data_IF_778388791953
#
_entry.id   IF_778388791953
#
_cell.length_a   1.000
_cell.length_b   1.000
_cell.length_c   1.000
_cell.angle_alpha   90.00
_cell.angle_beta   90.00
_cell.angle_gamma   90.00
#
_symmetry.space_group_name_H-M   'P 1'
#
loop_
_entity.id
_entity.type
_entity.pdbx_description
1 polymer ?
#
# COMPACT_ATOMS: atom_id res chain seq x y z
N UNK A 1 45.64 24.57 23.28
CA UNK A 1 45.56 23.13 22.79
C UNK A 1 43.55 22.97 22.85
N UNK A 2 43.15 23.12 23.99
CA UNK A 2 41.78 22.50 24.47
C UNK A 2 40.54 23.24 23.15
N UNK A 3 41.01 24.53 23.05
CA UNK A 3 40.36 25.38 22.03
C UNK A 3 40.40 24.00 20.23
N UNK A 4 41.58 23.87 20.09
CA UNK A 4 41.92 23.16 18.72
C UNK A 4 41.14 21.93 18.91
N UNK A 5 41.21 21.42 19.64
CA UNK A 5 40.23 20.15 20.03
C UNK A 5 39.07 20.12 20.13
N UNK A 6 38.44 21.47 20.47
CA UNK A 6 37.16 21.92 20.42
C UNK A 6 36.60 22.31 19.49
N UNK A 7 37.49 22.76 18.29
CA UNK A 7 37.39 23.12 16.76
C UNK A 7 37.29 21.30 15.95
N UNK A 8 38.34 20.76 16.08
CA UNK A 8 38.45 19.51 15.63
C UNK A 8 37.14 18.50 15.45
N UNK A 9 36.79 18.44 17.18
CA UNK A 9 35.26 17.97 17.15
C UNK A 9 34.49 18.30 16.35
N UNK A 10 34.31 20.09 16.43
CA UNK A 10 33.40 20.77 15.70
C UNK A 10 33.66 20.33 14.33
N UNK A 11 34.74 20.08 13.32
CA UNK A 11 35.18 19.46 12.06
C UNK A 11 34.42 17.86 11.84
N UNK A 12 34.79 17.20 13.03
CA UNK A 12 34.24 16.27 12.69
C UNK A 12 32.88 15.56 12.82
N UNK A 13 32.12 16.64 13.98
CA UNK A 13 30.78 16.32 14.33
C UNK A 13 29.87 16.74 13.14
N UNK A 14 30.77 17.43 12.62
CA UNK A 14 30.19 18.13 10.72
C UNK A 14 30.21 17.11 9.47
N UNK A 15 30.86 16.27 9.74
CA UNK A 15 31.40 15.37 8.45
C UNK A 15 30.48 14.26 8.06
N UNK A 16 29.87 14.16 9.06
CA UNK A 16 28.53 13.22 8.68
C UNK A 16 27.59 12.68 9.51
N UNK A 17 26.57 12.63 8.94
CA UNK A 17 25.56 11.96 9.95
C UNK A 17 25.06 10.56 10.27
N UNK A 18 26.10 9.70 9.86
CA UNK A 18 26.04 8.13 9.88
C UNK A 18 26.01 8.27 11.82
N UNK A 19 24.92 7.32 12.21
CA UNK A 19 24.81 7.20 13.85
C UNK A 19 26.40 6.11 13.72
N UNK A 20 26.51 5.15 13.16
CA UNK A 20 27.26 4.02 13.51
C UNK A 20 29.40 4.79 13.64
N UNK A 21 29.49 5.82 12.40
CA UNK A 21 30.76 6.45 12.85
C UNK A 21 30.58 7.38 14.08
N UNK A 22 29.27 7.82 14.56
CA UNK A 22 29.04 8.89 15.76
C UNK A 22 29.56 8.35 17.21
N UNK A 23 28.84 6.87 16.82
CA UNK A 23 29.24 5.86 18.30
C UNK A 23 30.63 4.93 18.18
N UNK A 24 30.95 5.37 17.21
CA UNK A 24 32.55 4.71 17.43
C UNK A 24 33.48 6.34 17.43
N UNK A 25 33.58 7.00 17.37
CA UNK A 25 33.99 8.27 17.61
C UNK A 25 33.76 8.90 18.98
N UNK A 26 33.08 8.66 19.88
CA UNK A 26 32.58 8.96 20.96
C UNK A 26 32.45 8.30 22.08
N UNK A 27 33.20 7.09 21.76
CA UNK A 27 33.56 5.25 22.51
C UNK A 27 34.67 6.00 22.22
N UNK A 28 35.88 6.06 21.37
CA UNK A 28 36.93 6.31 21.46
C UNK A 28 37.37 7.82 22.14
N UNK A 29 37.13 9.02 21.85
CA UNK A 29 36.95 9.75 22.82
C UNK A 29 36.97 9.69 24.65
N UNK A 30 35.71 8.60 24.86
CA UNK A 30 35.46 8.02 25.66
C UNK A 30 37.03 7.44 26.80
N UNK A 31 36.76 6.67 25.79
CA UNK A 31 38.54 5.73 26.26
C UNK A 31 39.58 6.55 26.47
N UNK A 32 39.71 7.87 25.78
CA UNK A 32 41.10 8.66 26.20
C UNK A 32 40.15 9.23 27.53
N UNK A 33 39.08 9.97 27.83
CA UNK A 33 38.61 10.73 29.23
C UNK A 33 38.95 9.53 30.30
N UNK A 34 38.96 8.37 29.96
CA UNK A 34 39.19 7.59 31.30
C UNK A 34 40.55 7.27 31.57
N UNK A 35 41.79 7.28 30.10
CA UNK A 35 43.44 7.18 30.19
C UNK A 35 43.44 8.27 30.77
N UNK A 36 42.87 9.56 30.75
CA UNK A 36 43.55 10.65 31.27
C UNK A 36 42.94 10.96 33.03
N UNK A 37 42.22 10.50 33.64
CA UNK A 37 41.42 10.47 34.55
C UNK A 37 43.01 9.20 35.17
N UNK A 38 42.83 8.09 34.81
CA UNK A 38 44.29 7.33 35.10
C UNK A 38 45.82 7.88 35.24
N UNK A 39 45.83 9.02 34.39
CA UNK A 39 47.14 9.06 34.00
C UNK A 39 47.52 10.35 35.56
N UNK A 40 45.96 10.80 36.48
CA UNK A 40 46.73 11.81 37.25
C UNK A 40 46.17 10.71 38.68
N UNK A 41 46.19 9.23 38.72
CA UNK A 41 45.78 8.42 39.81
C UNK A 41 46.69 8.62 40.93
N UNK A 42 48.39 8.82 40.64
CA UNK A 42 49.56 9.34 41.35
C UNK A 42 49.52 10.51 42.54
N UNK A 43 48.66 11.10 42.27
CA UNK A 43 48.11 12.65 43.09
C UNK A 43 47.53 12.28 44.17
N UNK A 44 46.86 10.90 44.39
CA UNK A 44 46.35 10.45 45.41
C UNK A 44 44.79 10.51 45.52
N UNK A 45 44.07 9.49 45.94
CA UNK A 45 42.80 9.57 45.68
C UNK A 45 41.67 11.06 46.18
N UNK A 46 42.30 11.90 46.76
CA UNK A 46 41.61 12.81 46.93
C UNK A 46 41.38 13.80 45.76
N UNK A 47 42.14 13.92 44.96
CA UNK A 47 42.02 14.68 43.83
C UNK A 47 40.48 14.11 42.98
N UNK A 48 40.04 13.24 43.18
CA UNK A 48 38.62 13.13 41.86
C UNK A 48 37.61 13.72 42.80
N UNK A 49 37.82 13.83 44.32
CA UNK A 49 36.36 14.52 44.64
C UNK A 49 36.11 15.26 45.59
N UNK A 50 37.43 15.55 46.14
CA UNK A 50 37.86 17.11 47.24
C UNK A 50 38.28 18.44 46.13
N UNK A 51 36.86 18.24 45.80
CA UNK A 51 36.48 19.77 44.64
C UNK A 51 36.84 20.98 45.60
N UNK A 52 36.69 21.30 46.43
CA UNK A 52 36.92 22.50 47.57
C UNK A 52 38.26 22.55 47.55
N UNK A 53 39.54 21.73 46.91
CA UNK A 53 40.62 21.79 47.21
C UNK A 53 41.42 21.99 45.74
N UNK A 54 40.46 21.55 44.44
CA UNK A 54 41.20 21.85 43.80
C UNK A 54 41.68 23.08 42.92
N UNK A 55 42.87 23.24 42.35
CA UNK A 55 43.39 24.30 41.88
C UNK A 55 43.28 24.34 40.80
N UNK A 56 43.98 25.57 40.11
CA UNK A 56 42.98 26.46 38.20
C UNK A 56 43.53 25.27 37.41
N UNK A 57 44.66 23.99 37.22
CA UNK A 57 45.00 23.18 37.10
C UNK A 57 44.46 21.47 36.91
N UNK A 58 43.68 21.48 38.23
CA UNK A 58 42.42 20.83 38.71
C UNK A 58 41.22 20.58 37.84
N UNK A 59 40.56 21.94 37.73
CA UNK A 59 39.75 22.30 37.58
C UNK A 59 40.14 22.59 35.71
N UNK A 60 40.88 22.52 35.28
CA UNK A 60 40.91 22.93 33.91
C UNK A 60 40.84 20.70 33.17
N UNK A 61 41.83 19.93 34.01
CA UNK A 61 41.86 18.65 33.67
C UNK A 61 41.04 17.59 33.79
N UNK A 62 40.79 17.73 35.31
CA UNK A 62 40.00 16.94 36.08
C UNK A 62 38.10 17.32 35.23
N UNK A 63 37.74 19.00 35.80
CA UNK A 63 36.48 18.89 35.41
C UNK A 63 35.82 18.94 34.38
N UNK A 64 37.13 19.36 33.09
CA UNK A 64 36.56 18.94 31.61
C UNK A 64 36.55 17.29 31.39
N UNK A 65 37.25 16.71 32.04
CA UNK A 65 37.11 15.17 31.38
C UNK A 65 35.96 14.49 32.18
N UNK A 66 35.72 14.87 33.35
CA UNK A 66 34.26 14.51 34.21
C UNK A 66 33.29 15.05 33.38
N UNK A 67 32.82 16.46 32.90
CA UNK A 67 31.43 16.77 31.88
C UNK A 67 31.77 16.42 30.46
N UNK A 68 33.07 16.09 29.87
CA UNK A 68 33.01 15.24 28.95
C UNK A 68 33.06 14.03 28.70
N UNK A 69 33.43 13.59 29.73
CA UNK A 69 33.12 12.14 30.19
C UNK A 69 31.73 11.67 30.22
N UNK A 70 31.02 12.22 31.37
CA UNK A 70 29.54 11.90 31.24
C UNK A 70 28.69 12.45 30.15
N UNK A 71 29.08 13.59 29.73
CA UNK A 71 28.06 13.72 28.09
C UNK A 71 28.55 12.98 27.42
N UNK A 72 29.68 12.20 26.96
CA UNK A 72 29.85 10.93 25.94
C UNK A 72 28.88 9.88 26.73
N UNK A 73 29.32 9.28 27.81
CA UNK A 73 28.60 8.38 28.31
C UNK A 73 27.14 8.53 27.79
N UNK A 74 26.11 9.57 28.50
CA UNK A 74 25.13 9.98 28.37
C UNK A 74 24.43 10.00 27.13
N UNK A 75 25.86 9.94 25.92
CA UNK A 75 25.34 9.68 24.35
C UNK A 75 25.41 8.47 23.70
N UNK A 76 26.49 7.68 24.81
CA UNK A 76 26.68 6.53 24.35
C UNK A 76 25.49 5.69 24.92
N UNK A 77 25.08 5.66 25.78
CA UNK A 77 24.37 4.98 26.79
C UNK A 77 23.12 5.25 26.14
N UNK A 78 22.53 6.99 26.27
CA UNK A 78 21.36 7.80 26.18
C UNK A 78 20.56 7.16 27.55
N UNK A 79 19.34 8.27 27.71
CA UNK A 79 17.89 7.19 27.96
C UNK A 79 18.22 7.03 26.98
N UNK A 80 18.28 5.73 26.99
CA UNK A 80 16.97 4.68 25.90
C UNK A 80 15.59 5.37 25.96
N UNK A 81 15.35 6.85 25.30
CA UNK A 81 14.12 6.23 24.54
C UNK A 81 14.17 5.83 23.76
N UNK A 82 13.88 4.57 24.22
CA UNK A 82 13.26 3.84 23.31
C UNK A 82 12.49 4.22 22.41
N UNK A 83 12.13 4.17 21.13
CA UNK A 83 11.11 4.52 20.11
C UNK A 83 9.92 4.20 20.33
N UNK A 84 9.62 3.30 21.69
CA UNK A 84 8.60 2.55 22.42
C UNK A 84 7.91 3.45 23.81
N UNK A 85 9.06 4.18 24.27
CA UNK A 85 8.43 4.97 25.42
C UNK A 85 8.08 6.98 24.75
N UNK A 86 7.98 7.16 23.64
CA UNK A 86 7.06 8.13 23.10
C UNK A 86 5.90 7.51 22.90
N UNK A 87 5.00 8.19 23.77
CA UNK A 87 3.02 7.43 23.48
C UNK A 87 3.01 7.56 21.67
N UNK A 88 3.13 6.05 21.60
CA UNK A 88 2.90 5.50 19.94
C UNK A 88 1.50 5.81 19.63
N UNK A 89 1.25 6.84 18.48
CA UNK A 89 -0.09 7.11 18.21
C UNK A 89 -0.83 6.20 17.68
N UNK A 90 -2.18 6.40 18.22
CA UNK A 90 -3.28 5.50 17.94
C UNK A 90 -4.30 6.08 17.41
N UNK A 91 -4.64 5.01 16.59
CA UNK A 91 -5.89 5.07 15.80
C UNK A 91 -6.88 4.36 15.91
N UNK A 92 -8.01 4.62 15.64
CA UNK A 92 -9.09 3.58 15.90
C UNK A 92 -9.80 3.53 14.58
N UNK A 93 -10.09 1.96 14.66
CA UNK A 93 -10.87 1.68 13.69
C UNK A 93 -11.90 -0.01 13.62
N UNK A 94 -12.33 -0.23 12.68
CA UNK A 94 -13.25 -1.48 12.61
C UNK A 94 -12.07 -2.82 12.99
N UNK A 95 -11.92 -3.71 13.28
CA UNK A 95 -11.49 -4.53 13.81
C UNK A 95 -12.02 -6.05 13.69
N UNK A 96 -11.72 -6.96 12.91
CA UNK A 96 -12.31 -8.51 13.48
C UNK A 96 -11.10 -9.41 14.11
N UNK A 97 -11.52 -10.49 14.95
CA UNK A 97 -10.98 -11.57 15.54
C UNK A 97 -9.89 -12.53 14.47
N UNK A 98 -11.10 -13.19 13.61
CA UNK A 98 -10.38 -13.92 13.22
C UNK A 98 -11.06 -14.05 11.49
N UNK A 99 -11.05 -15.45 11.04
CA UNK A 99 -11.79 -15.56 10.08
C UNK A 99 -13.13 -16.52 10.51
N UNK A 100 -13.05 -17.69 11.52
CA UNK A 100 -14.57 -17.79 12.35
C UNK A 100 -15.36 -16.30 12.78
N UNK A 101 -14.75 -15.24 12.87
CA UNK A 101 -15.50 -14.03 13.19
C UNK A 101 -15.74 -12.27 12.39
N UNK A 102 -15.03 -13.48 11.03
CA UNK A 102 -15.05 -12.37 9.85
C UNK A 102 -16.34 -11.20 9.32
N UNK A 103 -17.47 -11.43 9.81
CA UNK A 103 -18.45 -10.66 9.65
C UNK A 103 -18.38 -10.06 11.18
N UNK A 104 -17.99 -9.99 12.07
CA UNK A 104 -18.41 -9.29 13.37
C UNK A 104 -17.31 -8.17 13.62
N UNK A 105 -17.41 -6.94 13.05
CA UNK A 105 -16.47 -5.73 13.33
C UNK A 105 -16.52 -5.10 14.31
N UNK A 106 -15.59 -5.18 15.51
CA UNK A 106 -15.36 -4.47 16.63
C UNK A 106 -14.23 -3.07 16.31
N UNK A 107 -15.16 -1.80 16.76
CA UNK A 107 -14.40 -0.42 16.97
C UNK A 107 -13.60 -0.83 17.97
N UNK A 108 -12.41 -0.48 17.80
CA UNK A 108 -11.08 -0.14 18.62
C UNK A 108 -10.08 0.16 18.14
N UNK A 109 -9.22 0.52 19.32
CA UNK A 109 -7.53 1.26 19.30
C UNK A 109 -6.53 0.22 18.46
N UNK A 110 -6.04 0.97 18.08
CA UNK A 110 -4.41 0.57 17.30
C UNK A 110 -3.71 0.81 17.48
N UNK A 111 -2.22 0.48 17.75
CA UNK A 111 -1.10 0.93 17.52
C UNK A 111 -0.87 1.33 16.10
N UNK A 112 -0.21 2.41 15.87
CA UNK A 112 0.55 3.05 14.04
C UNK A 112 1.73 2.61 14.69
N UNK A 113 2.68 2.76 13.32
CA UNK A 113 4.16 2.66 13.25
C UNK A 113 4.52 4.46 13.96
N UNK A 114 5.87 4.49 14.18
CA UNK A 114 6.03 6.07 14.49
C UNK A 114 6.09 6.79 13.44
N UNK A 115 5.87 7.97 13.73
CA UNK A 115 5.89 8.63 12.23
C UNK A 115 7.67 8.99 11.89
N UNK A 116 7.60 8.92 10.88
CA UNK A 116 8.99 8.92 10.03
C UNK A 116 8.90 10.22 9.47
N UNK A 117 9.76 10.74 8.31
CA UNK A 117 9.88 11.41 7.56
C UNK A 117 9.74 11.69 6.60
N UNK A 118 8.99 11.02 5.75
CA UNK A 118 8.19 10.78 5.00
C UNK A 118 6.84 10.17 4.64
N UNK A 119 6.70 10.22 5.99
CA UNK A 119 5.01 9.59 6.06
C UNK A 119 3.88 11.02 6.15
N UNK A 120 2.59 10.66 5.61
CA UNK A 120 1.36 11.16 5.25
C UNK A 120 0.45 10.54 6.97
N UNK A 121 -0.06 11.11 7.71
CA UNK A 121 -1.46 10.55 8.66
C UNK A 121 -2.28 11.69 7.53
N UNK A 122 -3.28 10.39 7.44
CA UNK A 122 -4.70 10.82 6.45
C UNK A 122 -6.22 10.46 7.53
N UNK A 123 -6.54 11.63 7.45
CA UNK A 123 -8.02 11.95 7.81
C UNK A 123 -8.83 10.85 6.90
N UNK A 124 -9.37 9.96 7.04
CA UNK A 124 -10.02 9.20 6.51
C UNK A 124 -11.49 9.65 6.25
N UNK A 125 -12.56 10.19 5.12
CA UNK A 125 -13.21 10.51 4.71
C UNK A 125 -14.44 9.01 3.91
N UNK A 126 -13.74 8.49 3.47
CA UNK A 126 -14.27 7.31 2.11
C UNK A 126 -13.36 6.24 2.47
N UNK A 127 -13.47 5.29 2.08
CA UNK A 127 -13.18 4.05 1.71
C UNK A 127 -13.89 2.64 0.61
N UNK A 128 -13.74 2.41 0.09
CA UNK A 128 -14.31 0.88 -1.14
C UNK A 128 -14.12 -0.09 0.00
N UNK A 129 -14.93 -0.90 -0.59
CA UNK A 129 -15.00 -2.50 -0.04
C UNK A 129 -14.49 -3.13 -1.17
N UNK A 130 -13.63 -4.06 -1.02
CA UNK A 130 -12.91 -4.96 -2.02
C UNK A 130 -12.80 -6.52 -1.28
N UNK A 131 -12.98 -7.18 -2.41
CA UNK A 131 -13.24 -8.59 -2.33
C UNK A 131 -11.90 -9.24 -1.64
N UNK A 132 -10.74 -8.05 -2.12
CA UNK A 132 -9.13 -8.99 -1.35
C UNK A 132 -9.94 -8.95 0.27
N UNK A 133 -10.69 -7.26 0.60
CA UNK A 133 -10.74 -7.44 2.15
C UNK A 133 -11.61 -8.77 3.02
N UNK A 134 -12.36 -9.60 2.16
CA UNK A 134 -13.30 -10.48 2.48
C UNK A 134 -11.96 -11.63 2.29
N UNK A 135 -11.86 -11.97 0.87
CA UNK A 135 -11.00 -13.60 1.03
C UNK A 135 -9.54 -13.04 2.45
N UNK A 136 -9.21 -11.99 2.86
CA UNK A 136 -7.95 -11.11 3.90
C UNK A 136 -8.75 -12.15 5.22
N UNK A 137 -10.10 -11.07 5.56
CA UNK A 137 -10.91 -11.50 6.95
C UNK A 137 -11.63 -12.98 7.03
N UNK A 138 -11.70 -13.74 5.88
CA UNK A 138 -12.39 -15.31 5.96
C UNK A 138 -11.03 -16.27 6.16
N UNK A 139 -9.93 -15.98 5.45
CA UNK A 139 -9.38 -17.08 6.00
C UNK A 139 -8.73 -17.28 3.95
N UNK A 140 -9.51 -17.02 2.90
CA UNK A 140 -9.31 -17.68 1.70
C UNK A 140 -8.41 -17.64 1.42
N UNK A 141 -7.26 -16.53 1.55
CA UNK A 141 -5.79 -16.48 0.81
C UNK A 141 -5.12 -16.58 2.52
N UNK A 142 -5.27 -17.10 3.45
CA UNK A 142 -4.82 -18.56 4.27
C UNK A 142 -4.35 -17.35 5.46
N UNK A 143 -3.40 -17.77 6.51
CA UNK A 143 -3.33 -17.08 7.74
C UNK A 143 -3.45 -15.41 7.52
N UNK A 144 -3.78 -15.27 8.45
CA UNK A 144 -3.44 -13.07 8.49
C UNK A 144 -3.20 -12.94 10.44
N UNK A 145 -2.29 -11.66 10.94
CA UNK A 145 -2.75 -11.28 11.82
C UNK A 145 -3.58 -10.33 12.42
N UNK A 146 -4.29 -11.24 13.49
CA UNK A 146 -5.95 -10.67 13.96
C UNK A 146 -5.06 -9.52 15.25
N UNK A 147 -5.93 -8.97 16.32
CA UNK A 147 -7.02 -7.93 15.24
C UNK A 147 -7.05 -7.39 14.06
N UNK A 148 -7.95 -7.29 13.46
CA UNK A 148 -7.43 -6.81 11.56
C UNK A 148 -8.45 -5.54 11.37
N UNK A 149 -7.91 -4.49 10.85
CA UNK A 149 -8.60 -3.19 10.11
C UNK A 149 -8.37 -3.91 8.77
N UNK A 150 -9.08 -4.21 7.87
CA UNK A 150 -9.04 -4.33 6.52
C UNK A 150 -9.90 -3.02 5.66
N UNK A 151 -9.61 -2.82 4.43
CA UNK A 151 -9.98 -1.79 3.30
C UNK A 151 -8.70 -1.08 2.92
N UNK A 152 -8.51 -1.21 1.54
CA UNK A 152 -7.15 -0.56 0.59
C UNK A 152 -7.64 0.50 -0.27
N UNK A 153 -8.78 1.14 -0.55
CA UNK A 153 -9.64 1.84 -1.10
C UNK A 153 -9.54 3.76 -0.54
N UNK A 154 -8.96 3.84 -0.20
CA UNK A 154 -8.93 4.77 0.92
C UNK A 154 -8.76 6.45 0.08
N UNK A 155 -9.92 7.05 0.59
CA UNK A 155 -10.14 8.82 0.18
C UNK A 155 -9.63 9.45 1.34
N UNK A 156 -8.84 10.75 1.68
CA UNK A 156 -9.15 11.63 2.60
C UNK A 156 -8.33 12.72 2.73
N UNK A 157 -8.27 13.51 3.96
CA UNK A 157 -7.34 14.41 4.01
C UNK A 157 -5.96 14.02 4.59
N UNK A 158 -4.77 14.92 4.19
CA UNK A 158 -3.59 14.87 4.56
C UNK A 158 -3.41 15.79 5.59
N UNK A 159 -3.45 14.90 7.25
CA UNK A 159 -3.66 16.24 8.21
C UNK A 159 -2.35 16.37 9.10
N UNK A 160 -1.31 15.79 8.62
CA UNK A 160 0.07 15.51 8.81
C UNK A 160 0.91 15.33 7.66
N UNK A 161 1.93 16.06 7.66
CA UNK A 161 3.23 15.28 6.82
C UNK A 161 4.46 15.76 7.52
N UNK A 162 4.79 13.89 7.25
CA UNK A 162 6.59 14.48 7.49
C UNK A 162 7.79 15.73 6.90
N UNK A 163 8.57 15.96 7.70
CA UNK A 163 9.91 17.17 7.35
C UNK A 163 9.97 16.72 5.55
N UNK A 164 10.01 15.89 5.58
CA UNK A 164 10.81 15.28 4.19
C UNK A 164 9.44 15.24 3.22
N UNK A 165 8.79 15.39 3.03
CA UNK A 165 7.28 15.26 2.06
C UNK A 165 7.56 16.60 1.17
N UNK A 166 7.46 15.90 0.20
CA UNK A 166 7.33 16.98 -1.18
C UNK A 166 6.22 16.66 -2.40
N UNK A 167 5.22 15.33 -1.84
CA UNK A 167 4.47 14.92 -2.87
C UNK A 167 3.43 15.35 -2.77
N UNK A 168 3.24 16.05 -1.25
CA UNK A 168 1.67 15.73 -0.52
C UNK A 168 1.66 17.48 0.15
N UNK A 169 0.37 18.08 0.40
CA UNK A 169 0.74 19.21 1.40
C UNK A 169 -0.40 18.81 2.42
N UNK A 170 -0.66 19.08 3.55
CA UNK A 170 -1.40 19.04 4.68
C UNK A 170 -2.48 20.14 3.79
N UNK A 171 -3.96 19.24 4.73
CA UNK A 171 -5.40 19.80 4.12
C UNK A 171 -5.63 19.17 2.74
N UNK A 172 -4.76 18.66 1.83
CA UNK A 172 -5.13 18.12 0.50
C UNK A 172 -5.45 16.65 0.72
N UNK A 173 -6.35 16.71 -0.18
CA UNK A 173 -7.49 15.83 -0.63
C UNK A 173 -6.52 14.29 -1.27
N UNK A 174 -6.63 13.36 -0.76
CA UNK A 174 -5.61 12.21 -0.69
C UNK A 174 -6.49 11.12 -0.75
N UNK A 175 -5.85 9.98 -1.47
CA UNK A 175 -6.29 8.78 -1.69
C UNK A 175 -4.71 7.93 -1.32
N UNK A 176 -5.06 6.91 -0.59
CA UNK A 176 -4.04 5.61 -0.74
C UNK A 176 -4.60 4.00 -1.14
N UNK A 177 -3.87 2.99 -1.72
CA UNK A 177 -4.65 2.07 -2.67
C UNK A 177 -4.12 1.03 -1.66
N UNK A 178 -3.77 0.00 -2.56
CA UNK A 178 -3.98 -1.62 -1.95
C UNK A 178 -2.13 -1.66 -1.31
N UNK A 179 -1.26 -1.46 -1.66
CA UNK A 179 0.18 -0.82 -1.31
C UNK A 179 0.38 0.71 -0.69
N UNK A 180 1.30 0.00 0.55
CA UNK A 180 1.91 0.69 1.70
C UNK A 180 3.48 1.12 1.61
N UNK A 181 4.34 -0.07 0.88
CA UNK A 181 5.49 0.25 1.30
C UNK A 181 6.40 -0.68 -0.26
N UNK A 182 7.62 -0.17 -0.16
CA UNK A 182 8.61 -0.63 -1.19
C UNK A 182 10.19 -0.42 -0.86
N UNK A 183 11.29 -1.38 -1.01
CA UNK A 183 12.65 -0.32 -0.74
C UNK A 183 12.60 0.95 -1.78
N UNK A 184 12.04 1.36 -2.80
CA UNK A 184 12.30 2.79 -3.41
C UNK A 184 13.65 2.17 -4.07
N UNK A 185 14.70 1.38 -3.78
CA UNK A 185 15.68 1.40 -4.04
C UNK A 185 16.53 0.13 -5.20
N UNK A 186 15.29 -0.73 -5.28
CA UNK A 186 16.01 -1.72 -6.55
C UNK A 186 15.71 -1.56 -7.79
N UNK A 187 15.99 -2.63 -8.29
CA UNK A 187 15.87 -2.28 -10.30
C UNK A 187 14.30 -2.06 -10.42
N UNK A 188 13.22 -2.63 -9.97
CA UNK A 188 11.68 -2.79 -10.06
C UNK A 188 11.15 -1.44 -9.44
N UNK A 189 11.90 -1.02 -8.50
CA UNK A 189 10.91 0.85 -8.12
C UNK A 189 11.73 1.54 -9.06
N UNK A 190 13.10 1.55 -9.04
CA UNK A 190 13.60 2.73 -9.72
C UNK A 190 12.94 2.60 -11.36
N UNK A 191 12.42 1.78 -11.77
CA UNK A 191 11.79 1.30 -13.25
C UNK A 191 9.88 1.48 -13.08
N UNK A 192 9.88 2.31 -12.12
CA UNK A 192 8.29 2.31 -11.84
C UNK A 192 7.49 0.89 -11.79
N UNK A 193 7.83 -0.36 -10.97
CA UNK A 193 7.62 -1.83 -10.68
C UNK A 193 7.56 -1.82 -9.23
N UNK A 194 7.57 -0.93 -8.35
CA UNK A 194 7.17 -0.66 -7.21
C UNK A 194 6.43 -1.63 -6.28
N UNK A 195 5.48 -2.09 -7.04
CA UNK A 195 4.35 -3.11 -6.88
C UNK A 195 4.89 -4.69 -7.12
N UNK A 196 6.21 -4.85 -7.90
CA UNK A 196 6.91 -5.79 -7.38
C UNK A 196 7.86 -6.10 -6.84
N UNK A 197 8.15 -5.37 -5.89
CA UNK A 197 9.56 -5.44 -4.98
C UNK A 197 9.13 -6.47 -4.08
N UNK A 198 10.59 -6.70 -4.07
CA UNK A 198 10.71 -7.88 -3.25
C UNK A 198 10.57 -7.51 -1.68
N UNK A 199 10.28 -6.39 -1.09
CA UNK A 199 9.90 -5.41 0.29
C UNK A 199 8.40 -5.00 0.17
N UNK A 200 7.95 -5.35 -0.78
CA UNK A 200 6.87 -4.41 -1.10
C UNK A 200 5.54 -4.88 0.20
N UNK A 201 4.84 -4.18 1.08
CA UNK A 201 4.04 -4.58 1.65
C UNK A 201 2.74 -3.71 1.59
N UNK A 202 1.80 -4.53 1.86
CA UNK A 202 0.19 -4.48 2.09
C UNK A 202 -0.33 -3.46 2.60
N UNK A 203 -1.18 -2.47 2.29
CA UNK A 203 -2.06 -1.59 2.98
C UNK A 203 -2.41 -2.03 4.71
N UNK A 204 -2.68 -3.37 4.61
CA UNK A 204 -3.01 -3.95 5.67
C UNK A 204 -2.69 -5.18 6.10
N UNK A 205 -2.57 -5.93 7.41
CA UNK A 205 -2.08 -7.23 7.24
C UNK A 205 -0.41 -7.65 7.14
N UNK A 206 0.08 -6.45 6.82
CA UNK A 206 1.66 -6.63 6.34
C UNK A 206 2.38 -6.67 7.60
N UNK A 207 3.72 -6.93 7.79
CA UNK A 207 4.27 -6.68 9.06
C UNK A 207 5.51 -5.27 9.00
N UNK A 208 5.50 -3.92 9.51
CA UNK A 208 6.36 -3.19 9.23
C UNK A 208 7.83 -4.23 9.91
N UNK A 209 9.04 -4.15 8.86
CA UNK A 209 9.86 -4.83 9.44
C UNK A 209 10.52 -4.43 10.54
N UNK A 210 10.96 -2.51 11.09
CA UNK A 210 11.08 -1.98 11.92
C UNK A 210 11.04 -2.21 13.28
N UNK A 211 9.17 -2.46 13.30
CA UNK A 211 8.44 -2.20 14.53
C UNK A 211 8.27 -3.46 15.00
N UNK A 212 7.56 -5.02 14.20
CA UNK A 212 6.68 -5.40 13.99
C UNK A 212 5.04 -5.10 14.56
N UNK A 213 5.12 -3.99 14.03
CA UNK A 213 3.53 -3.32 13.97
C UNK A 213 2.80 -3.83 12.85
N UNK A 214 1.80 -4.62 12.78
CA UNK A 214 0.84 -4.96 11.37
C UNK A 214 -0.11 -3.89 11.14
N UNK A 215 -0.05 -3.24 9.62
CA UNK A 215 -0.07 -2.34 9.20
C UNK A 215 -1.61 -2.57 8.93
N UNK A 216 -2.71 -1.54 9.32
CA UNK A 216 -3.85 -1.81 9.80
C UNK A 216 -4.93 -0.88 8.37
N UNK A 217 -5.79 -0.91 7.69
CA UNK A 217 -6.76 -0.55 6.89
C UNK A 217 -7.64 0.40 7.33
N UNK A 218 -8.82 0.98 6.24
CA UNK A 218 -9.11 2.18 5.61
C UNK A 218 -10.37 2.04 6.21
N UNK A 219 -10.87 1.06 6.85
CA UNK A 219 -11.94 0.72 7.84
C UNK A 219 -11.46 1.39 9.20
N UNK A 220 -11.26 2.65 9.23
CA UNK A 220 -10.61 3.38 10.67
C UNK A 220 -10.56 4.78 10.31
N UNK A 221 -10.16 5.41 11.34
CA UNK A 221 -10.42 7.27 11.57
C UNK A 221 -8.99 7.79 10.59
N UNK A 222 -7.97 6.95 10.59
CA UNK A 222 -6.93 7.35 9.98
C UNK A 222 -6.24 6.65 9.42
N UNK A 223 -5.37 6.73 8.25
CA UNK A 223 -4.02 5.93 7.75
C UNK A 223 -2.65 6.99 8.15
N UNK A 224 -1.52 5.94 8.33
CA UNK A 224 -0.45 6.22 8.29
C UNK A 224 0.57 5.73 6.76
N UNK A 225 0.81 6.21 6.04
CA UNK A 225 1.55 5.62 5.08
C UNK A 225 2.73 6.51 4.71
N UNK A 226 3.97 6.21 3.93
CA UNK A 226 4.94 7.28 2.91
C UNK A 226 4.07 7.74 1.54
N UNK A 227 4.13 8.87 1.82
CA UNK A 227 4.04 9.43 0.78
C UNK A 227 4.44 9.17 -1.09
N UNK A 228 5.08 8.08 -0.87
CA UNK A 228 5.06 7.42 -2.74
C UNK A 228 3.73 6.95 -2.64
N UNK A 229 2.74 6.71 -1.24
CA UNK A 229 1.80 5.97 -1.56
C UNK A 229 0.39 6.52 -1.65
N UNK A 230 0.56 7.36 -1.58
CA UNK A 230 -0.22 8.95 -1.30
C UNK A 230 -0.34 9.61 -2.51
N UNK A 231 -1.62 9.56 -3.06
CA UNK A 231 -1.89 9.81 -4.26
C UNK A 231 -3.32 11.21 -4.48
N UNK A 232 -2.96 12.39 -5.31
CA UNK A 232 -3.63 13.64 -5.28
C UNK A 232 -5.44 13.13 -6.01
N UNK A 233 -5.91 12.90 -5.34
CA UNK A 233 -7.45 13.16 -6.25
C UNK A 233 -7.91 14.07 -6.80
N UNK A 234 -8.05 13.92 -8.79
CA UNK A 234 -8.59 15.36 -8.88
C UNK A 234 -9.99 16.15 -8.06
N UNK A 235 -10.28 17.02 -8.32
CA UNK A 235 -11.35 17.99 -7.75
C UNK A 235 -13.05 17.76 -8.07
N UNK A 236 -12.87 17.13 -9.32
CA UNK A 236 -13.98 16.77 -10.49
C UNK A 236 -14.49 15.51 -10.19
N UNK A 237 -13.59 14.40 -9.30
CA UNK A 237 -13.70 12.94 -9.20
C UNK A 237 -14.43 13.04 -7.24
N UNK A 238 -15.64 12.66 -7.31
CA UNK A 238 -16.26 12.79 -5.42
C UNK A 238 -15.14 11.20 -5.24
N UNK A 239 -15.18 11.84 -3.45
CA UNK A 239 -14.48 10.13 -2.76
C UNK A 239 -14.74 9.41 -2.97
N UNK A 240 -16.15 8.58 -3.21
CA UNK A 240 -16.99 7.74 -3.45
C UNK A 240 -16.56 6.91 -4.31
N UNK A 241 -16.39 7.59 -5.96
CA UNK A 241 -16.43 7.43 -7.22
C UNK A 241 -14.50 6.99 -6.91
N UNK A 242 -13.79 8.24 -6.31
CA UNK A 242 -12.43 7.63 -6.66
C UNK A 242 -11.75 6.67 -5.68
N UNK A 243 -12.38 6.15 -4.89
CA UNK A 243 -12.06 5.11 -3.63
C UNK A 243 -11.60 3.57 -4.21
N UNK A 244 -12.90 3.22 -4.68
CA UNK A 244 -12.68 2.30 -5.71
C UNK A 244 -11.34 1.94 -7.18
N UNK A 245 -11.34 3.08 -7.37
CA UNK A 245 -10.38 3.08 -8.44
C UNK A 245 -9.07 3.09 -7.64
N UNK A 246 -8.92 3.26 -6.55
CA UNK A 246 -7.34 3.24 -5.74
C UNK A 246 -6.61 2.20 -5.49
N UNK A 247 -7.81 0.76 -5.82
CA UNK A 247 -7.36 -0.82 -5.92
C UNK A 247 -8.07 -1.65 -7.35
N UNK A 248 -9.56 -1.32 -7.39
CA UNK A 248 -10.09 -2.00 -9.17
C UNK A 248 -9.37 -1.49 -9.80
N UNK A 249 -9.90 -0.20 -9.34
CA UNK A 249 -9.29 0.63 -11.17
C UNK A 249 -8.04 0.67 -11.91
N UNK A 250 -6.93 0.93 -10.87
CA UNK A 250 -5.65 0.87 -11.17
C UNK A 250 -5.30 -0.88 -11.65
N UNK A 251 -5.35 -1.65 -11.29
CA UNK A 251 -5.54 -3.26 -10.92
C UNK A 251 -6.08 -3.50 -12.28
N UNK A 252 -7.19 -2.86 -12.94
CA UNK A 252 -7.58 -2.91 -14.34
C UNK A 252 -7.26 -2.09 -15.40
N UNK A 253 -6.41 -0.56 -15.05
CA UNK A 253 -5.49 0.06 -15.95
C UNK A 253 -4.29 -0.49 -16.39
N UNK A 254 -3.72 -0.99 -15.35
CA UNK A 254 -2.47 -0.81 -15.51
C UNK A 254 -1.90 -2.28 -16.51
N UNK A 255 -2.61 -3.14 -16.64
CA UNK A 255 -2.81 -4.65 -17.61
C UNK A 255 -2.88 -4.04 -18.62
N UNK A 256 -3.61 -3.17 -18.98
CA UNK A 256 -4.28 -2.73 -20.20
C UNK A 256 -3.03 -1.06 -20.97
N UNK A 257 -2.95 -0.69 -20.41
CA UNK A 257 -1.75 0.21 -20.64
C UNK A 257 -0.62 -0.64 -21.33
N UNK A 258 -0.14 -1.45 -20.24
CA UNK A 258 1.18 -1.98 -20.72
C UNK A 258 0.93 -3.22 -21.64
N UNK A 259 -0.16 -3.55 -22.00
CA UNK A 259 -0.23 -4.41 -23.33
C UNK A 259 -0.62 -3.58 -24.70
N UNK A 260 -0.61 -2.49 -24.25
CA UNK A 260 -0.59 -1.74 -25.40
C UNK A 260 -2.24 -1.48 -26.24
N UNK A 261 -2.93 -1.19 -25.64
CA UNK A 261 -4.77 -1.24 -25.58
C UNK A 261 -4.79 -0.06 -25.82
N UNK A 262 -5.69 0.27 -26.94
CA UNK A 262 -5.79 1.49 -27.72
C UNK A 262 -6.71 1.14 -29.00
N UNK A 263 -6.76 2.18 -29.99
CA UNK A 263 -7.07 2.59 -31.15
C UNK A 263 -6.76 1.66 -32.24
N UNK A 264 -7.76 0.45 -32.58
CA UNK A 264 -7.60 -0.80 -33.07
C UNK A 264 -7.39 -2.07 -32.78
N UNK A 265 -7.31 -2.02 -31.07
CA UNK A 265 -7.44 -3.54 -30.53
C UNK A 265 -8.51 -4.01 -30.29
N UNK A 266 -8.50 -4.86 -30.05
CA UNK A 266 -10.07 -5.94 -29.46
C UNK A 266 -9.27 -6.39 -28.50
N UNK A 267 -10.14 -6.00 -27.24
CA UNK A 267 -9.92 -6.70 -26.01
C UNK A 267 -11.14 -7.05 -25.16
N UNK A 268 -10.76 -8.33 -24.83
CA UNK A 268 -12.33 -8.99 -24.04
C UNK A 268 -11.84 -8.77 -22.55
N UNK A 269 -12.70 -8.52 -21.41
CA UNK A 269 -12.54 -8.34 -20.01
C UNK A 269 -13.14 -9.84 -19.74
N UNK A 270 -13.03 -10.89 -19.01
CA UNK A 270 -13.84 -11.67 -18.49
C UNK A 270 -14.15 -11.36 -16.77
N UNK A 271 -15.34 -11.70 -16.59
CA UNK A 271 -16.24 -11.04 -15.33
C UNK A 271 -16.63 -9.89 -15.63
N UNK A 272 -18.25 -9.28 -15.48
CA UNK A 272 -18.21 -7.91 -14.71
C UNK A 272 -18.54 -7.50 -13.49
N UNK A 273 -17.58 -7.69 -12.97
CA UNK A 273 -17.70 -7.49 -10.96
C UNK A 273 -16.92 -5.85 -10.74
N UNK A 274 -16.32 -6.22 -9.73
CA UNK A 274 -15.62 -5.01 -9.21
C UNK A 274 -14.43 -4.42 -9.79
N UNK A 275 -13.76 -5.07 -10.22
CA UNK A 275 -12.32 -5.14 -11.56
C UNK A 275 -13.34 -4.94 -13.15
N UNK A 276 -13.71 -5.87 -13.45
CA UNK A 276 -14.02 -5.59 -14.51
C UNK A 276 -15.32 -4.50 -15.30
N UNK A 277 -15.97 -3.96 -14.06
CA UNK A 277 -16.24 -2.87 -14.87
C UNK A 277 -15.65 -1.78 -15.17
N UNK A 278 -14.57 -1.73 -14.26
CA UNK A 278 -13.83 -0.61 -14.65
C UNK A 278 -12.49 -0.83 -15.74
N UNK A 279 -12.08 -2.62 -16.19
CA UNK A 279 -11.80 -2.80 -17.35
C UNK A 279 -12.19 -2.74 -18.56
N UNK A 280 -13.73 -2.46 -18.35
CA UNK A 280 -15.05 -2.24 -19.64
C UNK A 280 -14.42 -0.66 -19.95
N UNK A 281 -14.70 0.08 -18.81
CA UNK A 281 -15.06 1.82 -19.11
C UNK A 281 -13.01 2.23 -19.35
N UNK A 282 -12.48 1.48 -18.62
CA UNK A 282 -10.62 2.33 -19.13
C UNK A 282 -10.53 1.47 -20.79
N UNK A 283 -10.57 0.06 -21.10
CA UNK A 283 -10.46 -0.23 -22.27
C UNK A 283 -11.28 0.84 -23.07
N UNK A 284 -12.57 1.19 -23.11
CA UNK A 284 -13.22 2.03 -23.82
C UNK A 284 -12.46 3.48 -24.16
N UNK A 285 -12.10 3.74 -22.61
CA UNK A 285 -11.77 5.42 -22.61
C UNK A 285 -10.23 5.40 -22.74
N UNK A 286 -9.39 4.14 -23.48
CA UNK A 286 -8.30 4.39 -24.17
C UNK A 286 -8.48 3.78 -25.66
N UNK A 287 -9.52 3.87 -26.16
CA UNK A 287 -10.44 3.66 -27.47
C UNK A 287 -10.43 2.25 -28.18
N UNK A 288 -10.54 1.23 -27.41
CA UNK A 288 -10.19 -0.53 -28.03
C UNK A 288 -11.71 -0.63 -28.14
N UNK A 289 -12.12 -1.07 -29.24
CA UNK A 289 -13.21 -2.44 -29.40
C UNK A 289 -12.94 -3.44 -28.13
N UNK A 290 -14.21 -3.12 -27.02
CA UNK A 290 -14.09 -3.13 -25.65
C UNK A 290 -15.43 -4.70 -26.11
N UNK A 291 -15.00 -6.11 -25.52
CA UNK A 291 -16.16 -6.91 -25.01
C UNK A 291 -15.36 -7.40 -23.89
N UNK A 292 -16.84 -7.67 -23.28
CA UNK A 292 -17.02 -8.52 -21.81
C UNK A 292 -17.40 -10.13 -22.31
N UNK A 293 -16.91 -10.75 -21.70
CA UNK A 293 -17.10 -12.36 -21.26
C UNK A 293 -17.55 -12.37 -19.61
N UNK A 294 -19.00 -13.08 -19.93
CA UNK A 294 -19.53 -13.43 -18.10
C UNK A 294 -19.90 -14.65 -18.57
N UNK A 295 -21.01 -15.04 -17.13
CA UNK A 295 -21.41 -16.39 -17.31
C UNK A 295 -22.45 -16.69 -17.75
N UNK A 296 -23.95 -15.66 -17.99
CA UNK A 296 -24.92 -15.04 -18.15
C UNK A 296 -24.88 -14.04 -18.78
N UNK A 297 -25.93 -13.92 -19.57
CA UNK A 297 -26.65 -12.50 -20.30
C UNK A 297 -27.26 -11.50 -19.24
N UNK A 298 -27.06 -11.83 -17.55
CA UNK A 298 -27.25 -11.06 -16.15
C UNK A 298 -26.71 -9.88 -16.62
N UNK A 299 -26.03 -9.57 -16.78
CA UNK A 299 -25.18 -8.26 -16.98
C UNK A 299 -24.75 -7.51 -18.05
N UNK A 300 -25.46 -8.21 -19.26
CA UNK A 300 -25.29 -7.36 -20.50
C UNK A 300 -25.41 -6.38 -21.21
N UNK A 301 -26.67 -6.04 -20.32
CA UNK A 301 -27.20 -4.08 -20.39
C UNK A 301 -26.42 -2.91 -19.82
N UNK A 302 -25.33 -3.53 -18.32
CA UNK A 302 -24.73 -2.91 -17.61
C UNK A 302 -23.55 -2.68 -18.24
N UNK A 303 -22.98 -3.88 -18.99
CA UNK A 303 -22.05 -3.51 -19.95
C UNK A 303 -21.62 -2.77 -21.37
N UNK A 304 -23.09 -2.74 -21.98
CA UNK A 304 -23.46 -2.24 -22.87
C UNK A 304 -23.56 -0.28 -22.23
N UNK A 305 -24.09 0.06 -20.95
CA UNK A 305 -23.91 1.42 -20.43
C UNK A 305 -23.05 1.45 -20.40
N UNK A 306 -21.74 0.54 -19.88
CA UNK A 306 -20.53 1.18 -19.41
C UNK A 306 -19.56 1.63 -21.10
N UNK A 307 -20.38 1.02 -21.90
CA UNK A 307 -19.88 1.73 -23.22
C UNK A 307 -19.14 -0.17 -24.31
N UNK A 308 -19.29 -1.26 -23.61
CA UNK A 308 -18.76 -2.16 -24.18
C UNK A 308 -19.25 -2.43 -25.52
N UNK A 309 -18.65 -2.91 -26.84
CA UNK A 309 -18.78 -3.03 -27.94
C UNK A 309 -19.70 -4.45 -28.69
N UNK A 310 -19.77 -5.52 -27.55
CA UNK A 310 -20.03 -6.77 -27.72
C UNK A 310 -20.08 -7.48 -25.90
N UNK A 311 -20.67 -8.70 -26.09
CA UNK A 311 -20.65 -9.30 -25.12
C UNK A 311 -20.77 -10.56 -25.58
N UNK A 312 -20.12 -11.63 -24.37
CA UNK A 312 -20.16 -13.22 -24.43
C UNK A 312 -20.68 -13.98 -23.58
N UNK A 313 -21.93 -14.36 -23.47
CA UNK A 313 -22.30 -15.53 -22.30
C UNK A 313 -22.13 -16.72 -22.76
N UNK A 314 -20.95 -17.16 -21.27
CA UNK A 314 -20.47 -18.76 -21.98
C UNK A 314 -21.67 -20.04 -21.51
N UNK A 315 -22.78 -19.41 -21.23
CA UNK A 315 -24.19 -20.43 -21.28
C UNK A 315 -24.40 -20.30 -22.39
N UNK A 316 -23.84 -19.99 -23.50
CA UNK A 316 -24.22 -20.01 -24.82
C UNK A 316 -23.66 -21.08 -25.58
N UNK A 317 -24.20 -22.15 -26.32
CA UNK A 317 -23.75 -23.21 -27.17
C UNK A 317 -22.32 -22.05 -27.72
N UNK A 318 -21.24 -22.83 -27.84
CA UNK A 318 -20.24 -22.18 -29.49
C UNK A 318 -20.19 -21.00 -29.03
N UNK A 319 -20.43 -20.03 -27.70
CA UNK A 319 -20.09 -18.94 -27.66
C UNK A 319 -18.68 -18.20 -27.51
N UNK A 320 -18.06 -19.22 -28.17
CA UNK A 320 -16.49 -18.77 -28.52
C UNK A 320 -16.19 -19.07 -29.69
N UNK A 321 -17.09 -19.63 -30.59
CA UNK A 321 -16.43 -20.03 -32.09
C UNK A 321 -16.26 -19.02 -32.93
N UNK A 322 -17.19 -17.86 -32.86
CA UNK A 322 -17.36 -16.63 -33.79
C UNK A 322 -16.18 -15.56 -33.51
N UNK A 323 -15.51 -15.86 -32.27
CA UNK A 323 -14.44 -14.83 -31.98
C UNK A 323 -13.31 -15.61 -31.63
N UNK A 324 -13.23 -16.49 -32.67
CA UNK A 324 -11.75 -17.48 -32.90
C UNK A 324 -10.62 -16.45 -32.98
N UNK A 325 -9.20 -16.48 -32.64
CA UNK A 325 -8.75 -15.79 -33.00
C UNK A 325 -8.77 -14.04 -33.27
N UNK A 326 -9.14 -13.52 -32.31
CA UNK A 326 -10.05 -12.02 -32.94
C UNK A 326 -9.34 -11.15 -31.61
N UNK A 327 -9.25 -11.62 -30.57
CA UNK A 327 -8.57 -10.66 -29.34
C UNK A 327 -7.23 -10.61 -29.42
N UNK A 328 -6.71 -9.23 -29.18
CA UNK A 328 -5.35 -9.15 -29.14
C UNK A 328 -4.69 -9.18 -27.32
N UNK A 329 -6.16 -8.60 -26.71
CA UNK A 329 -5.90 -9.25 -25.13
C UNK A 329 -7.10 -9.98 -24.11
N UNK A 330 -6.72 -10.26 -22.96
CA UNK A 330 -7.80 -10.66 -22.66
C UNK A 330 -7.54 -10.54 -20.97
N UNK A 331 -8.21 -9.54 -20.27
CA UNK A 331 -8.25 -9.04 -18.79
C UNK A 331 -9.17 -9.92 -18.24
N UNK A 332 -8.31 -11.54 -17.39
CA UNK A 332 -9.40 -12.22 -16.45
C UNK A 332 -9.32 -11.22 -14.94
N UNK A 333 -10.66 -10.83 -14.46
CA UNK A 333 -11.28 -10.47 -13.35
C UNK A 333 -12.18 -11.41 -12.28
N UNK A 334 -12.23 -12.38 -13.02
CA UNK A 334 -13.13 -13.69 -12.56
C UNK A 334 -12.84 -13.65 -10.61
N UNK A 335 -13.37 -14.08 -9.54
CA UNK A 335 -12.92 -14.21 -8.73
C UNK A 335 -13.55 -15.37 -8.24
N UNK A 336 -13.80 -16.24 -9.19
CA UNK A 336 -13.87 -17.62 -9.06
C UNK A 336 -13.69 -18.54 -10.30
N UNK A 337 -13.22 -19.81 -10.54
CA UNK A 337 -13.50 -20.74 -11.24
C UNK A 337 -14.34 -21.64 -11.30
N UNK A 338 -15.53 -21.27 -11.28
CA UNK A 338 -16.96 -22.20 -11.43
C UNK A 338 -16.74 -23.45 -11.74
N UNK A 339 -17.64 -24.36 -11.89
CA UNK A 339 -17.96 -25.89 -12.77
C UNK A 339 -17.72 -25.30 -14.08
N UNK A 340 -17.20 -26.43 -14.92
CA UNK A 340 -17.04 -25.92 -16.37
C UNK A 340 -16.10 -25.22 -16.88
N UNK A 341 -15.40 -24.04 -15.69
CA UNK A 341 -14.47 -23.60 -16.85
C UNK A 341 -13.54 -23.94 -17.15
N UNK A 342 -13.54 -23.56 -18.57
CA UNK A 342 -12.26 -24.28 -19.78
C UNK A 342 -11.28 -23.25 -19.99
N UNK A 343 -10.31 -22.75 -19.79
CA UNK A 343 -9.43 -22.45 -19.84
C UNK A 343 -9.10 -22.13 -21.36
N UNK A 344 -8.68 -23.26 -21.95
CA UNK A 344 -8.66 -23.56 -23.54
C UNK A 344 -9.67 -22.58 -24.34
N UNK A 345 -11.03 -22.70 -24.44
CA UNK A 345 -12.21 -22.15 -24.81
C UNK A 345 -11.85 -20.00 -24.65
N UNK A 346 -11.31 -20.00 -23.63
CA UNK A 346 -10.84 -18.39 -23.52
C UNK A 346 -9.80 -18.37 -24.54
N UNK A 347 -8.67 -18.86 -24.47
CA UNK A 347 -7.44 -19.22 -24.93
C UNK A 347 -7.48 -19.32 -26.66
N UNK A 348 -8.63 -19.71 -27.10
CA UNK A 348 -9.02 -19.67 -28.60
C UNK A 348 -9.56 -18.39 -29.20
N UNK A 349 -9.70 -17.78 -28.22
CA UNK A 349 -10.38 -16.44 -28.58
C UNK A 349 -9.26 -15.31 -29.19
N UNK A 350 -7.89 -15.63 -28.85
CA UNK A 350 -6.61 -14.99 -28.76
C UNK A 350 -6.33 -15.04 -29.67
N UNK A 351 -5.79 -14.06 -30.54
CA UNK A 351 -4.99 -13.74 -32.34
C UNK A 351 -3.85 -14.70 -31.71
N UNK A 352 -2.88 -14.06 -32.87
CA UNK A 352 -1.71 -14.64 -33.01
C UNK A 352 -0.82 -13.70 -31.74
N UNK A 353 0.26 -14.90 -30.75
CA UNK A 353 0.43 -13.83 -29.83
C UNK A 353 -0.43 -13.09 -28.42
N UNK A 354 -1.95 -12.86 -29.04
CA UNK A 354 -2.59 -12.61 -28.00
C UNK A 354 -2.61 -12.76 -26.54
N UNK A 355 -2.88 -12.16 -25.44
CA UNK A 355 -2.13 -12.60 -24.32
C UNK A 355 -3.53 -12.44 -23.29
N UNK A 356 -3.29 -13.32 -22.26
CA UNK A 356 -4.67 -13.69 -21.39
C UNK A 356 -3.32 -13.04 -19.89
N UNK A 357 -4.14 -12.26 -19.06
CA UNK A 357 -3.78 -11.39 -17.99
C UNK A 357 -4.90 -11.89 -16.97
N UNK A 358 -4.52 -12.45 -15.89
CA UNK A 358 -4.96 -12.37 -14.63
C UNK A 358 -5.24 -11.65 -13.87
N UNK A 359 -6.15 -10.71 -13.47
CA UNK A 359 -5.96 -9.85 -12.30
C UNK A 359 -6.90 -10.67 -11.20
N UNK A 360 -8.08 -11.46 -11.10
CA UNK A 360 -8.55 -12.49 -10.30
C UNK A 360 -7.46 -13.27 -9.37
N UNK A 361 -7.64 -13.22 -8.23
CA UNK A 361 -7.28 -14.01 -7.61
C UNK A 361 -7.73 -15.24 -7.11
N UNK A 362 -9.03 -16.26 -7.72
CA UNK A 362 -9.69 -17.05 -6.69
C UNK A 362 -9.02 -18.15 -5.71
N UNK A 363 -10.50 -18.36 -4.90
CA UNK A 363 -9.17 -19.18 -3.72
C UNK A 363 -9.40 -20.43 -4.21
N UNK A 364 -10.07 -20.85 -5.54
CA UNK A 364 -9.48 -22.33 -6.17
C UNK A 364 -8.60 -22.59 -6.60
N UNK A 365 -8.15 -24.09 -6.86
CA UNK A 365 -6.77 -24.21 -7.08
C UNK A 365 -6.75 -24.91 -8.29
N UNK A 366 -5.48 -24.60 -8.58
CA UNK A 366 -4.76 -24.81 -10.18
C UNK A 366 -5.62 -24.65 -10.67
N UNK A 367 -4.76 -23.89 -11.97
CA UNK A 367 -4.99 -23.98 -13.59
C UNK A 367 -4.16 -24.84 -14.28
N UNK A 368 -4.36 -25.98 -15.11
CA UNK A 368 -3.38 -27.00 -15.41
C UNK A 368 -3.61 -26.58 -16.99
N UNK A 369 -2.36 -26.27 -17.41
CA UNK A 369 -1.66 -25.75 -18.71
C UNK A 369 -1.13 -26.60 -19.46
N UNK A 370 -0.98 -27.37 -20.61
CA UNK A 370 -0.35 -28.00 -21.56
C UNK A 370 0.33 -27.01 -22.58
N UNK A 371 1.58 -27.17 -23.07
CA UNK A 371 2.44 -26.58 -24.25
C UNK A 371 1.35 -26.76 -25.06
N UNK A 372 0.69 -27.83 -25.28
CA UNK A 372 -0.47 -27.86 -26.73
C UNK A 372 -1.21 -26.89 -26.99
N UNK A 373 -1.81 -26.43 -25.14
CA UNK A 373 -2.96 -25.73 -25.60
C UNK A 373 -2.87 -24.66 -25.56
N UNK A 374 -1.28 -24.17 -26.01
CA UNK A 374 -0.99 -22.57 -26.18
C UNK A 374 -0.05 -22.50 -28.04
N UNK A 375 -0.45 -23.43 -28.41
CA UNK A 375 0.40 -23.90 -29.59
C UNK A 375 -0.33 -23.61 -30.98
N UNK A 376 -1.84 -23.38 -30.88
CA UNK A 376 -2.85 -23.04 -32.25
C UNK A 376 -2.62 -21.89 -32.08
N UNK A 377 -2.13 -20.80 -31.58
CA UNK A 377 -2.32 -19.99 -31.97
C UNK A 377 -0.34 -18.44 -31.03
N UNK A 378 0.24 -19.70 -30.20
CA UNK A 378 1.35 -18.90 -29.53
C UNK A 378 0.76 -17.87 -28.79
N UNK A 379 -0.66 -18.32 -27.85
CA UNK A 379 -1.05 -17.68 -26.90
C UNK A 379 0.00 -17.59 -25.68
N UNK A 380 0.09 -15.84 -24.89
CA UNK A 380 0.78 -15.66 -23.93
C UNK A 380 0.16 -15.94 -22.69
N UNK A 381 0.53 -16.17 -21.49
CA UNK A 381 -0.59 -16.24 -20.21
C UNK A 381 0.57 -15.55 -19.04
N UNK A 382 -0.38 -14.58 -18.42
CA UNK A 382 0.50 -14.08 -17.28
C UNK A 382 -0.51 -13.20 -15.96
N UNK A 383 0.21 -12.48 -15.37
CA UNK A 383 -0.85 -11.85 -14.57
C UNK A 383 -0.55 -10.49 -14.32
N UNK A 384 -1.05 -9.85 -13.51
CA UNK A 384 -0.85 -8.39 -12.80
C UNK A 384 -1.33 -7.84 -11.75
N UNK A 385 -0.25 -7.53 -11.07
CA UNK A 385 -0.63 -6.75 -9.64
C UNK A 385 -0.51 -5.58 -8.94
N UNK A 386 -1.84 -4.93 -9.21
CA UNK A 386 -2.12 -3.53 -8.90
C UNK A 386 -1.68 -2.65 -10.10
N UNK A 387 -1.01 -1.46 -9.98
CA UNK A 387 -0.55 -0.62 -10.80
C UNK A 387 0.76 0.43 -9.95
N UNK A 388 1.73 0.57 -10.68
CA UNK A 388 2.89 1.71 -9.92
C UNK A 388 2.01 2.78 -9.87
N UNK A 389 2.76 3.81 -9.36
CA UNK A 389 2.71 5.50 -9.13
C UNK A 389 2.21 6.16 -10.28
N UNK A 390 3.51 5.73 -11.22
CA UNK A 390 3.23 6.93 -12.41
C UNK A 390 1.41 5.96 -12.95
N UNK A 391 1.45 4.88 -13.21
CA UNK A 391 0.15 4.37 -13.73
C UNK A 391 -1.19 5.04 -12.83
N UNK A 392 -0.95 4.84 -11.69
CA UNK A 392 -1.87 5.64 -11.12
C UNK A 392 -2.38 6.98 -11.32
N UNK A 393 -1.30 7.66 -11.41
CA UNK A 393 -1.01 9.19 -11.77
C UNK A 393 -1.77 9.28 -13.48
N UNK A 394 -1.92 8.49 -13.55
CA UNK A 394 -2.23 8.30 -15.48
C UNK A 394 -3.42 8.09 -15.33
N UNK A 395 -4.11 6.96 -14.55
CA UNK A 395 -5.23 6.94 -14.67
C UNK A 395 -6.12 7.97 -14.35
N UNK A 396 -5.79 8.87 -13.00
CA UNK A 396 -6.67 9.73 -12.86
C UNK A 396 -6.71 10.57 -13.40
N UNK A 397 -5.34 11.01 -14.03
CA UNK A 397 -5.63 12.21 -15.04
C UNK A 397 -6.65 11.38 -16.25
N UNK A 398 -6.37 10.15 -17.02
CA UNK A 398 -7.24 9.56 -17.69
C UNK A 398 -8.98 9.98 -17.38
N UNK A 399 -9.33 9.49 -15.89
CA UNK A 399 -10.31 9.55 -15.33
C UNK A 399 -11.11 11.33 -15.57
N UNK A 400 -10.39 12.19 -15.31
CA UNK A 400 -10.16 13.52 -15.21
C UNK A 400 -10.94 14.04 -16.55
N UNK A 401 -10.15 13.71 -17.41
CA UNK A 401 -9.98 14.32 -19.12
C UNK A 401 -11.35 14.07 -19.27
N UNK A 402 -11.63 12.29 -19.25
CA UNK A 402 -12.82 11.56 -20.02
C UNK A 402 -14.31 11.69 -19.18
N UNK A 403 -13.79 12.38 -17.87
CA UNK A 403 -15.06 12.30 -17.01
C UNK A 403 -15.57 10.34 -16.70
N UNK A 404 -14.57 9.88 -16.44
CA UNK A 404 -15.29 8.49 -15.90
C UNK A 404 -15.65 8.46 -14.87
N UNK A 405 -17.26 7.84 -14.64
CA UNK A 405 -17.52 7.12 -13.15
C UNK A 405 -18.01 5.95 -12.96
N UNK A 406 -17.21 5.73 -11.78
CA UNK A 406 -17.81 4.21 -11.33
C UNK A 406 -19.05 4.13 -10.95
N UNK A 407 -19.49 2.80 -10.68
CA UNK A 407 -20.92 2.85 -10.21
C UNK A 407 -21.19 1.88 -9.05
N UNK A 408 -20.89 3.13 -7.88
CA UNK A 408 -20.82 3.01 -6.46
C UNK A 408 -21.94 2.78 -6.01
N UNK A 409 -22.18 2.11 -5.14
CA UNK A 409 -22.95 1.87 -3.89
C UNK A 409 -22.76 2.41 -2.68
N UNK A 410 -23.06 3.86 -2.12
CA UNK A 410 -22.20 4.54 -0.86
C UNK A 410 -23.14 3.55 0.49
N UNK A 411 -22.27 3.62 1.69
CA UNK A 411 -22.95 2.80 2.51
C UNK A 411 -21.97 3.55 4.01
N UNK A 412 -23.41 4.55 4.74
CA UNK A 412 -22.74 4.56 5.94
C UNK A 412 -22.03 3.93 7.06
N UNK A 413 -20.71 4.35 7.05
CA UNK A 413 -19.66 3.33 8.13
C UNK A 413 -20.39 2.89 9.32
N UNK A 414 -20.31 1.67 9.79
CA UNK A 414 -20.74 1.05 11.02
C UNK A 414 -20.34 0.03 10.89
N UNK A 415 -20.24 -1.06 12.01
CA UNK A 415 -19.96 -2.16 12.60
C UNK A 415 -21.14 -3.33 11.64
N UNK A 416 -22.34 -2.67 11.90
CA UNK A 416 -23.69 -3.44 11.05
C UNK A 416 -23.36 -3.36 9.42
N UNK A 417 -23.38 -1.64 9.01
CA UNK A 417 -23.27 -2.08 7.66
C UNK A 417 -21.98 -2.30 7.25
N UNK A 418 -20.58 -2.32 7.65
CA UNK A 418 -19.34 -3.55 7.23
C UNK A 418 -19.94 -4.73 7.19
N UNK A 419 -20.57 -5.51 8.18
CA UNK A 419 -21.15 -6.76 8.20
C UNK A 419 -21.90 -7.19 7.02
N UNK A 420 -23.01 -6.21 7.31
CA UNK A 420 -23.90 -6.20 6.04
C UNK A 420 -22.87 -6.19 4.50
N UNK A 421 -22.27 -5.54 4.41
CA UNK A 421 -21.46 -5.19 2.97
C UNK A 421 -20.86 -6.36 2.20
N UNK A 422 -19.97 -6.59 3.28
CA UNK A 422 -18.86 -7.85 3.08
C UNK A 422 -19.47 -9.30 2.82
N UNK A 423 -21.05 -9.45 3.51
CA UNK A 423 -21.46 -10.32 3.53
C UNK A 423 -22.25 -10.04 1.87
N UNK A 424 -22.63 -9.36 1.47
CA UNK A 424 -23.41 -8.88 0.35
C UNK A 424 -22.63 -8.97 -0.92
N UNK A 425 -20.89 -8.58 -0.74
CA UNK A 425 -20.21 -8.88 -1.76
C UNK A 425 -19.40 -10.15 -1.91
N UNK A 426 -19.34 -10.93 -1.01
CA UNK A 426 -19.33 -12.32 -0.97
C UNK A 426 -20.41 -12.66 -1.57
N UNK A 427 -21.36 -12.83 -2.09
CA UNK A 427 -22.67 -13.15 -2.05
C UNK A 427 -22.48 -12.66 -3.69
N UNK A 428 -21.45 -11.77 -4.20
CA UNK A 428 -21.60 -11.00 -5.35
C UNK A 428 -22.57 -10.37 -5.83
N UNK A 429 -23.44 -9.97 -5.07
CA UNK A 429 -24.60 -8.85 -4.31
C UNK A 429 -24.24 -7.60 -4.32
N UNK A 430 -23.64 -6.92 -5.59
CA UNK A 430 -23.42 -5.93 -6.12
C UNK A 430 -23.66 -5.27 -7.07
N UNK A 431 -23.95 -3.67 -7.42
CA UNK A 431 -23.55 -3.30 -8.57
C UNK A 431 -22.33 -1.87 -8.59
N UNK A 432 -21.70 -1.85 -8.66
CA UNK A 432 -20.48 -2.89 -8.80
C UNK A 432 -19.53 -3.10 -8.17
N UNK A 433 -19.54 -1.52 -7.30
CA UNK A 433 -18.82 -1.48 -5.77
C UNK A 433 -19.48 -0.95 -4.84
N UNK A 434 -18.88 -1.16 -3.49
CA UNK A 434 -19.20 -0.53 -2.61
C UNK A 434 -18.39 0.85 -2.06
N UNK A 435 -19.09 1.84 -1.35
CA UNK A 435 -17.77 2.38 -0.98
C UNK A 435 -18.90 2.89 0.66
N UNK A 436 -17.71 3.02 1.95
CA UNK A 436 -18.34 3.27 3.05
C UNK A 436 -17.70 4.51 3.01
N UNK A 437 -19.07 5.35 3.60
CA UNK A 437 -18.97 6.83 3.66
C UNK A 437 -18.99 7.23 5.00
N UNK A 438 -19.54 8.68 5.71
CA UNK A 438 -20.04 8.92 6.56
C UNK A 438 -18.57 8.88 8.25
N UNK A 439 -17.18 8.67 7.71
CA UNK A 439 -16.50 9.06 8.74
C UNK A 439 -16.80 9.31 9.60
N UNK A 440 -16.82 10.88 9.73
CA UNK A 440 -16.52 11.92 10.83
C UNK A 440 -17.81 11.55 11.75
N UNK A 441 -18.85 10.99 11.23
CA UNK A 441 -20.32 10.33 11.78
C UNK A 441 -19.43 9.45 12.76
N UNK A 442 -18.67 8.46 12.46
CA UNK A 442 -18.28 7.52 13.74
C UNK A 442 -17.10 7.84 14.12
N UNK A 443 -15.90 8.96 13.80
CA UNK A 443 -14.92 8.80 14.71
C UNK A 443 -14.68 10.76 14.66
N UNK A 444 -15.89 11.49 14.16
CA UNK A 444 -15.61 12.97 14.87
C UNK A 444 -14.75 13.54 13.87
N UNK A 445 -15.14 15.14 14.09
CA UNK A 445 -14.76 16.27 13.08
C UNK A 445 -13.25 16.27 12.96
#
# INVERSE_FOLDING_TARGET
MYLLFALNEALVLRSTGDLKVWKTVLFVLLVADFGHLYSVSGLGPNVYWNISQWNPIDWGNLAFVYLGASMRIAFLTGPHTNSRDMAQDKFQGFQVDGPETWTQFHLREFVTKPFGDYDVDIKIECCGVCSSDVHTINGGWGPQHFPLTVGHEIVGRALRVGPKVTLVKEGQRVGVGAQSYSCLECRQCKNNNETYCKEQLDTFGAVWPDTGIVTQGGYSSHVRTHEHWVFPIPDSVPSHIAAPMLCAGITSYSPLVRNGVGPGKKVAIVGLGGLGHFGVMFAKALGAETWVISRTHSKEEDAKKMGADGFLATSDKDWNVPHHMTFDLIVSTANSFGDGFNLNSYLSLLDVHGKWISVGFPEEAELKIRPQDLNPNGCLIGASHLGSRKEMLEMFKLVDEKGISSWVETVPLSAENLSKTVQRLHKNDVRYRFAMVDYDKVFGA
#
